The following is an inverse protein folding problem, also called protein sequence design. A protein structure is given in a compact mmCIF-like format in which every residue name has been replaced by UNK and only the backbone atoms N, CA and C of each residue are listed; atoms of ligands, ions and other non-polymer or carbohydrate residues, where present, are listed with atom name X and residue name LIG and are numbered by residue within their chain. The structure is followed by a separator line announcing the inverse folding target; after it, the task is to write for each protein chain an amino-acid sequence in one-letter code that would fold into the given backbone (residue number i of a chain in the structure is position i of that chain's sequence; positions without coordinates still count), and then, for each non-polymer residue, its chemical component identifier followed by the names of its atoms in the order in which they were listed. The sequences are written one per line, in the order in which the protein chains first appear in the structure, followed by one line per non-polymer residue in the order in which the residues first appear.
data_IF_508501120356
#
_entry.id   IF_508501120356
#
_cell.length_a   1.000
_cell.length_b   1.000
_cell.length_c   1.000
_cell.angle_alpha   90.00
_cell.angle_beta   90.00
_cell.angle_gamma   90.00
#
_symmetry.space_group_name_H-M   'P 1'
#
loop_
_entity.id
_entity.type
_entity.pdbx_description
1 polymer ?
#
# COMPACT_ATOMS: atom_id res chain seq x y z
N UNK A 1 22.12 -5.62 -41.36
CA UNK A 1 21.51 -4.40 -40.38
C UNK A 1 21.04 -5.18 -39.52
N UNK A 2 21.36 -6.07 -38.55
CA UNK A 2 20.63 -6.45 -37.67
C UNK A 2 19.41 -5.90 -37.21
N UNK A 3 18.24 -6.00 -36.69
CA UNK A 3 16.93 -5.29 -36.45
C UNK A 3 17.48 -6.48 -35.03
N UNK A 4 18.02 -5.86 -34.13
CA UNK A 4 17.72 -6.61 -32.34
C UNK A 4 16.63 -5.36 -32.06
N UNK A 5 15.28 -5.94 -32.38
CA UNK A 5 14.01 -6.31 -31.82
C UNK A 5 13.85 -6.81 -30.17
N UNK A 6 14.77 -5.83 -29.31
CA UNK A 6 14.72 -6.11 -27.88
C UNK A 6 13.66 -6.54 -27.34
N UNK A 7 12.84 -7.41 -27.74
CA UNK A 7 11.27 -7.87 -27.10
C UNK A 7 11.21 -7.45 -25.78
N UNK A 8 11.23 -6.15 -25.05
CA UNK A 8 11.26 -6.02 -23.69
C UNK A 8 9.99 -6.20 -23.06
N UNK A 9 10.14 -7.56 -22.65
CA UNK A 9 9.28 -8.10 -21.84
C UNK A 9 9.22 -7.58 -21.03
N UNK A 10 7.89 -6.91 -20.08
CA UNK A 10 7.89 -6.51 -18.76
C UNK A 10 7.76 -7.46 -17.96
N UNK A 11 9.01 -7.66 -17.14
CA UNK A 11 8.41 -8.52 -15.83
C UNK A 11 8.19 -8.33 -14.83
N UNK A 12 8.44 -6.92 -14.27
CA UNK A 12 7.80 -6.27 -13.24
C UNK A 12 6.75 -5.30 -13.37
N UNK A 13 6.01 -4.72 -12.18
CA UNK A 13 4.99 -3.40 -12.12
C UNK A 13 5.28 -3.22 -10.81
N UNK A 14 5.77 -1.85 -10.72
CA UNK A 14 6.12 -1.25 -9.64
C UNK A 14 5.04 -0.14 -9.33
N UNK A 15 3.90 -0.47 -8.78
CA UNK A 15 3.07 0.40 -8.46
C UNK A 15 3.28 1.32 -6.79
N UNK A 16 2.94 2.65 -7.10
CA UNK A 16 3.23 3.57 -6.22
C UNK A 16 1.43 4.67 -6.39
N UNK A 17 1.42 4.68 -4.80
CA UNK A 17 0.58 5.87 -5.09
C UNK A 17 0.84 6.98 -4.60
N UNK A 18 0.64 8.29 -5.17
CA UNK A 18 1.68 9.24 -5.22
C UNK A 18 0.85 9.74 -3.66
N UNK A 19 -0.28 9.27 -3.32
CA UNK A 19 -0.40 10.29 -2.05
C UNK A 19 0.14 9.59 -0.50
N UNK A 20 -0.06 8.07 -1.04
CA UNK A 20 0.85 7.05 0.10
C UNK A 20 2.16 7.18 -0.33
N UNK A 21 2.62 7.13 -1.08
CA UNK A 21 4.39 7.32 -1.37
C UNK A 21 4.81 8.74 -0.60
N UNK A 22 4.40 10.07 -0.60
CA UNK A 22 4.19 11.12 0.48
C UNK A 22 4.61 11.23 1.69
N UNK A 23 3.22 10.50 1.99
CA UNK A 23 2.94 10.10 3.50
C UNK A 23 3.87 9.19 4.10
N UNK A 24 4.60 8.23 3.25
CA UNK A 24 5.70 7.17 3.95
C UNK A 24 7.18 7.53 3.65
N UNK A 25 7.26 8.85 2.87
CA UNK A 25 8.89 9.07 2.68
C UNK A 25 9.44 9.39 3.73
N UNK A 26 9.13 9.57 5.42
CA UNK A 26 9.58 10.19 6.00
C UNK A 26 9.86 8.72 6.67
N UNK A 27 10.84 7.99 7.24
CA UNK A 27 11.59 6.91 7.83
C UNK A 27 10.72 6.55 8.76
N UNK A 28 10.53 7.33 9.70
CA UNK A 28 9.60 7.13 10.85
C UNK A 28 8.31 6.77 10.75
N UNK A 29 7.22 7.63 9.26
CA UNK A 29 6.20 7.08 9.01
C UNK A 29 6.15 6.16 8.76
N UNK A 30 6.84 4.89 8.33
CA UNK A 30 7.30 3.48 8.31
C UNK A 30 7.57 2.71 9.47
N UNK A 31 8.23 3.24 10.51
CA UNK A 31 8.10 2.66 11.40
C UNK A 31 6.98 2.82 12.31
N UNK A 32 6.38 4.02 12.37
CA UNK A 32 4.96 4.52 12.72
C UNK A 32 3.62 3.35 12.66
N UNK A 33 4.00 2.88 11.42
CA UNK A 33 2.99 1.67 10.35
C UNK A 33 3.18 0.53 10.73
N UNK A 34 3.85 0.44 11.19
CA UNK A 34 4.68 -0.82 11.59
C UNK A 34 4.57 -0.92 12.88
N UNK A 35 4.14 -0.30 13.92
CA UNK A 35 4.56 -0.35 15.71
C UNK A 35 2.84 -0.39 15.36
N UNK A 36 2.29 0.33 14.89
CA UNK A 36 0.61 0.24 14.68
C UNK A 36 -0.34 -0.79 13.85
N UNK A 37 0.33 -1.86 13.27
CA UNK A 37 0.20 -2.84 12.78
C UNK A 37 -0.31 -3.95 13.66
N UNK A 38 0.55 -3.80 14.45
CA UNK A 38 0.60 -5.25 15.54
C UNK A 38 -0.69 -4.83 16.55
N UNK A 39 -0.98 -3.45 17.06
CA UNK A 39 -2.06 -3.41 17.95
C UNK A 39 -2.52 -1.98 18.28
N UNK A 40 -3.14 -1.63 18.48
CA UNK A 40 -4.17 -0.41 19.11
C UNK A 40 -3.49 1.03 20.01
N UNK A 41 -2.85 1.64 19.67
CA UNK A 41 -1.94 1.88 20.53
C UNK A 41 -2.07 3.60 20.61
N UNK A 42 -1.74 4.61 21.47
CA UNK A 42 -1.93 5.47 22.00
C UNK A 42 -0.53 6.39 21.01
N UNK A 43 -0.75 7.95 21.08
CA UNK A 43 0.69 8.73 20.47
C UNK A 43 1.77 8.31 21.47
N UNK A 44 1.39 8.80 23.10
CA UNK A 44 2.38 8.52 23.88
C UNK A 44 3.20 6.43 23.89
N UNK A 45 2.34 5.84 23.74
CA UNK A 45 2.96 4.42 23.69
C UNK A 45 3.46 4.27 22.32
N UNK A 46 3.33 4.71 20.98
CA UNK A 46 4.04 4.88 19.86
C UNK A 46 5.38 5.31 20.10
N UNK A 47 5.45 6.49 21.13
CA UNK A 47 6.44 7.16 21.10
C UNK A 47 7.72 6.12 21.97
N UNK A 48 7.14 5.47 23.17
CA UNK A 48 8.00 4.66 23.71
C UNK A 48 8.37 3.61 23.03
N UNK A 49 7.61 3.11 22.26
CA UNK A 49 8.33 1.77 21.23
C UNK A 49 8.92 1.87 20.48
N UNK A 50 9.30 3.62 19.62
CA UNK A 50 10.45 3.88 19.10
C UNK A 50 11.85 4.67 19.47
N UNK A 51 11.67 5.31 21.02
CA UNK A 51 12.44 5.40 22.00
C UNK A 51 13.20 3.85 22.13
N UNK A 52 12.65 3.17 22.23
CA UNK A 52 13.10 1.46 22.77
C UNK A 52 13.74 1.66 21.34
N UNK A 53 13.77 1.63 19.75
CA UNK A 53 14.52 1.64 18.94
C UNK A 53 15.14 2.08 18.67
N UNK A 54 15.58 3.25 19.72
CA UNK A 54 16.47 4.39 19.73
C UNK A 54 16.10 5.74 18.77
N UNK A 55 15.29 5.75 18.13
CA UNK A 55 14.30 7.31 17.88
C UNK A 55 14.54 7.98 18.68
N UNK A 56 15.26 8.86 18.59
CA UNK A 56 14.76 10.22 19.73
C UNK A 56 14.47 11.24 19.04
N UNK A 57 12.98 11.25 19.32
CA UNK A 57 11.73 12.14 19.25
C UNK A 57 11.32 12.73 20.13
N UNK A 58 10.20 14.22 20.13
CA UNK A 58 9.45 14.46 20.81
C UNK A 58 8.08 13.61 20.50
N UNK A 59 7.48 13.66 21.97
CA UNK A 59 6.15 12.92 21.94
C UNK A 59 4.98 13.31 20.82
N UNK A 60 5.40 14.77 21.15
CA UNK A 60 4.59 15.76 19.79
C UNK A 60 4.71 15.87 18.24
N UNK A 61 6.04 15.57 18.05
CA UNK A 61 6.54 15.19 16.96
C UNK A 61 6.10 13.32 16.38
N UNK A 62 6.01 12.91 17.26
CA UNK A 62 5.07 11.31 17.30
C UNK A 62 3.67 11.54 16.80
N UNK A 63 3.06 12.44 17.54
CA UNK A 63 1.40 12.92 17.20
C UNK A 63 1.34 13.69 16.15
N UNK A 64 2.51 14.31 15.55
CA UNK A 64 2.09 15.09 14.27
C UNK A 64 2.47 13.68 12.91
N UNK A 65 3.43 12.93 13.00
CA UNK A 65 3.49 11.85 12.27
C UNK A 65 2.05 10.87 11.92
N UNK A 66 1.55 10.53 13.38
CA UNK A 66 0.19 9.49 13.17
C UNK A 66 -0.91 10.59 12.27
N UNK A 67 -1.32 11.44 13.09
CA UNK A 67 -2.48 12.88 12.34
C UNK A 67 -1.81 12.73 10.87
N UNK A 68 -0.70 12.85 10.19
CA UNK A 68 -0.38 12.66 9.15
C UNK A 68 -0.50 11.89 8.10
N UNK A 69 -0.11 10.73 9.05
CA UNK A 69 -0.53 9.10 8.27
C UNK A 69 -2.34 8.73 8.53
N UNK A 70 -2.92 9.37 9.57
CA UNK A 70 -4.53 9.34 9.69
C UNK A 70 -4.58 10.03 8.21
N UNK A 71 -4.39 11.32 8.22
CA UNK A 71 -5.11 12.19 7.26
C UNK A 71 -4.95 11.68 5.70
N UNK A 72 -3.44 10.76 5.74
CA UNK A 72 -3.18 10.29 4.34
C UNK A 72 -4.37 8.65 4.21
N UNK A 73 -5.09 8.46 5.24
CA UNK A 73 -5.65 6.96 5.69
C UNK A 73 -5.47 6.08 5.86
N UNK A 74 -3.57 6.15 6.28
CA UNK A 74 -3.12 5.16 6.92
C UNK A 74 -3.48 4.36 7.76
N UNK A 75 -3.55 5.33 8.46
CA UNK A 75 -3.90 5.01 10.30
C UNK A 75 -5.51 5.43 10.88
N UNK A 76 -6.15 4.51 11.52
CA UNK A 76 -7.85 4.93 11.69
C UNK A 76 -7.31 4.89 13.55
N UNK A 77 -8.38 5.96 14.01
CA UNK A 77 -8.55 5.96 15.31
C UNK A 77 -9.84 4.59 15.60
N UNK A 78 -9.08 3.89 16.55
CA UNK A 78 -10.16 2.36 16.50
C UNK A 78 -10.62 2.70 17.73
N UNK A 79 -10.23 2.90 18.66
CA UNK A 79 -10.90 3.46 19.83
C UNK A 79 -10.66 4.55 20.51
N UNK A 80 -11.58 5.36 21.73
CA UNK A 80 -11.63 6.26 22.56
C UNK A 80 -11.50 5.88 24.21
N UNK A 81 -11.22 6.48 24.78
CA UNK A 81 -11.31 6.50 26.33
C UNK A 81 -11.25 7.78 26.98
N UNK A 82 -12.38 8.05 27.51
CA UNK A 82 -12.72 9.14 28.48
C UNK A 82 -11.66 9.22 29.60
N UNK A 83 -11.09 10.41 29.68
CA UNK A 83 -10.29 10.11 31.77
C UNK A 83 -10.61 11.41 31.85
N UNK A 84 -10.30 11.60 33.04
CA UNK A 84 -10.23 13.08 33.75
C UNK A 84 -9.76 14.53 33.41
N UNK A 85 -8.60 13.45 32.05
CA UNK A 85 -7.66 14.86 31.57
C UNK A 85 -8.01 14.73 29.83
N UNK A 86 -9.36 14.64 29.41
CA UNK A 86 -9.66 14.60 28.27
C UNK A 86 -9.80 13.12 27.71
N UNK A 87 -9.87 13.35 26.05
CA UNK A 87 -10.07 12.21 25.15
C UNK A 87 -8.55 11.53 24.44
N UNK A 88 -8.61 10.38 25.35
CA UNK A 88 -7.43 9.58 24.58
C UNK A 88 -7.70 8.83 23.98
N UNK A 89 -6.88 8.73 22.68
CA UNK A 89 -6.93 7.94 21.31
C UNK A 89 -6.04 7.05 20.98
N UNK A 90 -6.79 5.69 20.48
CA UNK A 90 -5.76 4.27 20.31
C UNK A 90 -6.53 4.91 18.37
N UNK A 91 -5.07 4.28 18.43
CA UNK A 91 -4.27 4.49 16.72
C UNK A 91 -4.10 3.43 16.34
N UNK A 92 -4.58 2.78 14.95
CA UNK A 92 -4.23 1.17 14.10
C UNK A 92 -4.28 1.61 13.13
N UNK A 93 -3.12 0.78 12.18
CA UNK A 93 -2.66 0.96 10.85
C UNK A 93 -3.94 -0.32 10.55
N UNK A 94 -4.23 0.64 9.22
CA UNK A 94 -4.91 -0.15 8.10
C UNK A 94 -4.60 -0.66 6.67
N UNK A 95 -3.35 0.12 7.13
CA UNK A 95 -1.92 -0.35 5.81
C UNK A 95 -0.85 -0.68 6.22
N UNK A 96 -0.32 -1.57 5.71
CA UNK A 96 1.38 -2.48 6.04
C UNK A 96 2.18 -2.09 4.72
N UNK A 97 3.45 -1.05 4.93
CA UNK A 97 4.68 -1.20 3.85
C UNK A 97 5.35 -2.16 3.99
N UNK A 98 5.82 -2.84 2.75
CA UNK A 98 6.68 -3.49 2.62
C UNK A 98 8.03 -3.64 1.90
N UNK A 99 9.00 -2.98 2.56
CA UNK A 99 10.22 -3.03 2.22
C UNK A 99 11.54 -4.23 2.45
N UNK A 100 10.75 -5.01 1.77
CA UNK A 100 11.90 -6.24 1.42
C UNK A 100 12.13 -6.53 0.41
N UNK A 101 13.35 -7.49 0.07
CA UNK A 101 13.41 -7.94 -1.47
C UNK A 101 14.03 -9.51 -0.68
N UNK A 102 13.29 -10.99 -2.22
CA UNK A 102 13.65 -11.90 -1.95
C UNK A 102 14.99 -12.21 -2.29
N UNK A 103 15.01 -13.31 -1.83
CA UNK A 103 17.25 -13.93 -1.90
C UNK A 103 16.88 -14.33 -3.51
N UNK A 104 17.65 -14.12 -4.15
CA UNK A 104 18.28 -14.31 -5.56
C UNK A 104 18.06 -15.57 -5.85
N UNK A 105 17.90 -17.01 -4.99
CA UNK A 105 17.82 -18.05 -4.29
C UNK A 105 16.93 -18.91 -4.24
N UNK A 106 15.60 -18.12 -4.56
CA UNK A 106 14.09 -17.94 -4.87
C UNK A 106 13.59 -17.71 -6.06
N UNK A 107 14.18 -17.16 -6.88
CA UNK A 107 13.64 -17.11 -8.28
C UNK A 107 12.98 -17.92 -9.36
N UNK A 108 13.73 -19.65 -9.14
CA UNK A 108 13.13 -20.44 -9.79
C UNK A 108 11.51 -20.79 -9.10
N UNK A 109 11.48 -21.06 -7.67
CA UNK A 109 10.81 -21.31 -6.80
C UNK A 109 9.60 -20.22 -6.79
N UNK A 110 9.53 -19.17 -7.27
CA UNK A 110 9.09 -18.23 -6.98
C UNK A 110 8.08 -17.73 -9.29
N UNK A 111 8.76 -18.22 -9.67
CA UNK A 111 8.17 -18.45 -10.51
C UNK A 111 7.50 -19.50 -11.14
N UNK A 112 7.85 -20.55 -10.33
CA UNK A 112 7.15 -21.74 -10.36
C UNK A 112 5.32 -21.56 -9.68
N UNK A 113 5.44 -20.44 -8.28
CA UNK A 113 4.39 -19.82 -7.91
C UNK A 113 3.75 -19.13 -8.99
N UNK A 114 4.10 -18.49 -9.92
CA UNK A 114 3.65 -17.78 -10.52
C UNK A 114 2.84 -18.62 -11.59
N UNK A 115 3.48 -19.38 -12.14
CA UNK A 115 2.91 -20.31 -13.07
C UNK A 115 1.30 -20.70 -12.92
N UNK A 116 1.49 -21.32 -11.07
CA UNK A 116 0.24 -21.75 -10.81
C UNK A 116 -0.65 -21.14 -10.72
N UNK A 117 -0.15 -19.75 -9.97
CA UNK A 117 -0.99 -18.55 -10.06
C UNK A 117 -2.10 -17.53 -11.00
N UNK A 118 -0.88 -17.44 -12.46
CA UNK A 118 -1.27 -16.65 -13.24
C UNK A 118 -2.54 -16.80 -13.93
N UNK A 119 -3.35 -18.43 -14.11
CA UNK A 119 -4.44 -18.58 -14.46
C UNK A 119 -5.75 -18.16 -14.04
N UNK A 120 -5.61 -17.89 -12.37
CA UNK A 120 -6.75 -17.23 -11.90
C UNK A 120 -6.80 -15.88 -11.86
N UNK A 121 -5.27 -15.15 -11.78
CA UNK A 121 -5.42 -14.20 -11.98
C UNK A 121 -6.10 -13.55 -13.38
N UNK A 122 -5.71 -14.49 -14.53
CA UNK A 122 -6.21 -13.91 -15.97
C UNK A 122 -7.93 -14.51 -15.77
N UNK A 123 -8.23 -15.17 -14.91
CA UNK A 123 -9.65 -14.96 -15.06
C UNK A 123 -10.55 -13.96 -14.15
N UNK A 124 -9.55 -13.39 -13.02
CA UNK A 124 -9.95 -13.01 -12.36
C UNK A 124 -10.02 -10.97 -13.32
N UNK A 125 -8.85 -11.23 -13.84
CA UNK A 125 -8.98 -9.87 -14.95
C UNK A 125 -9.78 -9.90 -16.40
N UNK A 126 -10.28 -10.78 -16.84
CA UNK A 126 -11.17 -10.95 -17.69
C UNK A 126 -12.73 -10.69 -17.25
N UNK A 127 -12.94 -10.71 -16.09
CA UNK A 127 -14.28 -11.07 -15.32
C UNK A 127 -14.25 -9.08 -15.12
N UNK A 128 -12.86 -8.79 -14.66
CA UNK A 128 -13.12 -7.09 -14.42
C UNK A 128 -13.15 -6.65 -15.66
N UNK A 129 -12.44 -6.68 -17.10
CA UNK A 129 -12.74 -6.30 -18.46
C UNK A 129 -13.88 -6.75 -18.78
N UNK A 130 -14.53 -7.60 -18.69
CA UNK A 130 -15.69 -8.20 -19.33
C UNK A 130 -17.11 -7.22 -18.75
N UNK A 131 -17.23 -7.40 -17.40
CA UNK A 131 -18.18 -7.20 -16.67
C UNK A 131 -18.30 -5.28 -16.27
N UNK A 132 -16.82 -4.67 -15.63
CA UNK A 132 -16.87 -3.66 -15.24
C UNK A 132 -16.21 -2.77 -16.05
N UNK A 133 -15.70 -2.63 -17.38
CA UNK A 133 -15.51 -2.06 -18.54
C UNK A 133 -15.55 -0.87 -18.13
N UNK A 134 -17.20 -0.67 -18.66
CA UNK A 134 -17.30 0.88 -18.32
C UNK A 134 -16.90 1.73 -16.95
N UNK A 135 -17.01 1.12 -15.98
CA UNK A 135 -16.92 1.46 -14.54
C UNK A 135 -15.17 1.56 -14.54
N UNK A 136 -14.09 1.18 -15.26
CA UNK A 136 -13.13 1.50 -15.18
C UNK A 136 -12.87 2.26 -16.10
N UNK A 137 -13.09 2.84 -17.32
CA UNK A 137 -13.13 3.44 -18.07
C UNK A 137 -13.41 4.89 -17.31
N UNK A 138 -15.08 5.29 -16.63
CA UNK A 138 -15.29 6.04 -16.11
C UNK A 138 -14.27 6.59 -14.91
N UNK A 139 -14.01 5.61 -14.09
CA UNK A 139 -12.44 6.11 -13.31
C UNK A 139 -11.30 6.30 -13.87
N UNK A 140 -10.85 5.86 -14.84
CA UNK A 140 -9.65 6.46 -15.57
C UNK A 140 -10.50 7.61 -16.42
N UNK A 141 -11.25 8.21 -16.53
CA UNK A 141 -12.00 9.47 -17.16
C UNK A 141 -11.31 10.46 -16.17
N UNK A 142 -11.84 9.91 -14.43
CA UNK A 142 -12.00 10.89 -13.26
C UNK A 142 -10.40 11.00 -13.06
N UNK A 143 -9.66 10.42 -13.50
CA UNK A 143 -8.37 10.37 -12.93
C UNK A 143 -7.67 11.72 -13.50
N UNK A 144 -8.59 12.49 -14.32
CA UNK A 144 -8.00 13.46 -16.00
C UNK A 144 -6.25 12.74 -16.47
N UNK A 145 -6.29 12.15 -16.90
CA UNK A 145 -4.73 12.33 -17.91
C UNK A 145 -4.81 13.40 -18.83
N UNK A 146 -4.26 13.76 -18.05
CA UNK A 146 -2.92 15.07 -18.82
C UNK A 146 -3.41 14.90 -20.21
N UNK A 147 -3.09 15.77 -21.73
CA UNK A 147 -3.24 15.44 -22.68
C UNK A 147 -1.55 14.51 -23.50
N UNK A 148 -0.79 15.24 -22.39
CA UNK A 148 0.53 14.30 -22.76
C UNK A 148 0.48 12.76 -21.75
N UNK A 149 -0.80 12.60 -20.83
CA UNK A 149 -0.51 11.23 -20.33
C UNK A 149 -1.41 9.95 -20.88
N UNK A 150 -1.33 10.52 -22.02
CA UNK A 150 -2.31 8.80 -22.92
C UNK A 150 -1.55 7.73 -22.59
N UNK A 151 -0.47 8.17 -22.35
CA UNK A 151 0.74 6.67 -22.65
C UNK A 151 0.98 6.59 -20.92
N UNK A 152 -0.04 6.66 -20.15
CA UNK A 152 0.08 6.40 -18.55
C UNK A 152 -0.75 5.14 -18.84
N UNK A 153 -0.50 3.78 -17.84
CA UNK A 153 -0.76 2.68 -17.91
C UNK A 153 -2.34 2.88 -16.62
N UNK A 154 -2.79 3.67 -16.32
CA UNK A 154 -3.98 4.14 -15.57
C UNK A 154 -5.10 2.85 -15.64
N UNK A 155 -5.36 2.43 -16.65
CA UNK A 155 -6.40 0.70 -16.62
C UNK A 155 -5.56 -0.15 -15.39
N UNK A 156 -4.30 -0.48 -15.99
CA UNK A 156 -3.46 -1.16 -15.00
C UNK A 156 -3.12 -0.68 -13.99
N UNK A 157 -3.27 0.44 -13.39
CA UNK A 157 -3.07 1.14 -12.39
C UNK A 157 -4.46 0.42 -11.51
N UNK A 158 -5.62 0.53 -12.10
CA UNK A 158 -7.44 0.16 -11.64
C UNK A 158 -7.02 -1.04 -11.79
N UNK A 159 -6.66 -2.32 -12.50
CA UNK A 159 -6.98 -3.28 -12.33
C UNK A 159 -5.86 -4.00 -11.05
N UNK A 160 -4.62 -3.44 -10.75
CA UNK A 160 -3.92 -3.80 -9.85
C UNK A 160 -4.32 -3.58 -8.63
N UNK A 161 -4.51 -2.42 -8.30
CA UNK A 161 -5.26 -1.82 -7.05
C UNK A 161 -6.67 -2.59 -6.81
N UNK A 162 -7.72 -2.75 -8.05
CA UNK A 162 -8.48 -3.96 -7.06
C UNK A 162 -7.98 -5.26 -7.13
N UNK A 163 -6.98 -6.09 -7.68
CA UNK A 163 -6.09 -7.29 -7.15
C UNK A 163 -5.72 -7.10 -6.02
N UNK A 164 -4.80 -6.02 -5.80
CA UNK A 164 -3.99 -5.79 -4.28
C UNK A 164 -5.44 -5.80 -3.06
N UNK A 165 -6.12 -5.34 -3.41
CA UNK A 165 -7.05 -5.06 -2.18
C UNK A 165 -8.41 -6.03 -2.19
N UNK A 166 -8.36 -6.73 -3.14
CA UNK A 166 -9.01 -8.15 -3.30
C UNK A 166 -8.28 -8.95 -2.49
N UNK A 167 -6.40 -9.03 -2.63
CA UNK A 167 -5.86 -9.82 -1.83
C UNK A 167 -5.74 -9.83 -0.19
N UNK A 168 -5.93 -8.31 -0.10
CA UNK A 168 -5.36 -8.06 1.59
C UNK A 168 -7.32 -8.68 2.27
N UNK A 169 -8.11 -9.07 1.58
CA UNK A 169 -9.72 -9.23 1.88
C UNK A 169 -9.15 -10.36 1.96
N UNK A 170 -8.83 -11.23 0.82
CA UNK A 170 -8.77 -12.77 1.22
C UNK A 170 -7.87 -13.27 2.26
N UNK A 171 -6.75 -12.40 2.21
CA UNK A 171 -5.72 -12.65 3.34
C UNK A 171 -6.10 -12.86 4.73
N UNK A 172 -7.13 -11.82 5.38
CA UNK A 172 -7.51 -11.49 6.55
C UNK A 172 -8.48 -12.89 6.73
N UNK A 173 -9.45 -13.45 5.75
CA UNK A 173 -10.56 -14.52 6.40
C UNK A 173 -9.64 -15.92 5.64
N UNK A 174 -8.53 -16.04 5.82
CA UNK A 174 -7.82 -17.08 5.81
C UNK A 174 -7.23 -17.63 6.96
#
# INVERSE_FOLDING_TARGET
MSDSDTDHRLDDIAVRDTRISDAIDEPMRAMVLDILSEEALTATEVHERLDDRGIDRTENTVRHHINELRDAGLVDVVRFEEGRGGTTKYYHANTIVLSYSLPDSADAAVEEMIDAAQPQITDALTTLTDEYDDAIEEIVEDMQPCEHCQTQKYETYVLLTVLRRAFVRAHRNS
#
